data_IF_734112762002
#
_entry.id   IF_734112762002
#
_cell.length_a   1.000
_cell.length_b   1.000
_cell.length_c   1.000
_cell.angle_alpha   90.00
_cell.angle_beta   90.00
_cell.angle_gamma   90.00
#
_symmetry.space_group_name_H-M   'P 1'
#
loop_
_entity.id
_entity.type
_entity.pdbx_description
1 polymer ?
#
# COMPACT_ATOMS: atom_id res chain seq x y z
N UNK A 1 -9.79 1.73 -15.72
CA UNK A 1 -10.52 1.54 -14.12
C UNK A 1 -10.63 2.38 -13.38
N UNK A 2 -11.34 2.28 -12.67
CA UNK A 2 -10.82 3.75 -11.43
C UNK A 2 -9.84 2.84 -10.32
N UNK A 3 -9.93 1.43 -10.10
CA UNK A 3 -9.06 0.64 -9.38
C UNK A 3 -8.70 -0.47 -10.10
N UNK A 4 -7.44 -1.17 -9.36
CA UNK A 4 -7.15 -2.02 -10.25
C UNK A 4 -6.53 -2.76 -8.50
N UNK A 5 -6.94 -4.26 -8.55
CA UNK A 5 -6.16 -4.43 -7.22
C UNK A 5 -6.00 -6.55 -7.54
N UNK A 6 -5.24 -6.85 -6.53
CA UNK A 6 -4.99 -7.90 -6.75
C UNK A 6 -3.97 -8.65 -4.93
N UNK A 7 -4.00 -9.51 -4.89
CA UNK A 7 -3.63 -9.98 -3.67
C UNK A 7 -3.08 -11.35 -4.08
N UNK A 8 -1.86 -11.83 -3.20
CA UNK A 8 -0.98 -13.30 -3.34
C UNK A 8 -0.38 -13.90 -1.81
N UNK A 9 -0.14 -14.75 -1.79
CA UNK A 9 0.28 -15.95 -0.75
C UNK A 9 1.56 -15.81 -1.62
N UNK A 10 2.69 -15.42 -0.27
CA UNK A 10 4.11 -15.33 -1.13
C UNK A 10 4.91 -16.32 -0.06
N UNK A 11 4.62 -16.46 0.74
CA UNK A 11 5.05 -17.43 1.89
C UNK A 11 5.77 -18.85 0.94
N UNK A 12 5.36 -19.21 0.15
CA UNK A 12 5.81 -20.77 -1.14
C UNK A 12 7.37 -19.71 -1.64
N UNK A 13 7.49 -18.73 -2.00
CA UNK A 13 8.37 -18.36 -2.72
C UNK A 13 9.74 -18.06 -1.61
N UNK A 14 9.66 -18.39 -0.51
CA UNK A 14 10.58 -18.26 0.67
C UNK A 14 10.82 -19.30 1.59
N UNK A 15 12.12 -19.88 2.06
CA UNK A 15 12.07 -20.89 2.77
C UNK A 15 11.30 -20.75 4.10
N UNK A 16 11.71 -21.92 4.99
CA UNK A 16 10.76 -21.96 6.20
C UNK A 16 11.03 -20.79 6.76
N UNK A 17 11.94 -19.84 6.93
CA UNK A 17 11.86 -18.72 7.84
C UNK A 17 10.75 -17.84 7.33
N UNK A 18 9.83 -18.04 6.40
CA UNK A 18 8.92 -17.26 6.60
C UNK A 18 7.31 -18.09 6.58
N UNK A 19 6.86 -18.21 7.84
CA UNK A 19 5.44 -18.76 8.38
C UNK A 19 4.09 -18.29 7.81
N UNK A 20 4.08 -17.26 7.36
CA UNK A 20 3.02 -16.60 6.16
C UNK A 20 3.62 -15.29 5.74
N UNK A 21 3.19 -15.09 4.33
CA UNK A 21 3.45 -13.69 4.08
C UNK A 21 2.37 -13.30 2.98
N UNK A 22 1.39 -12.59 3.17
CA UNK A 22 0.72 -11.95 1.71
C UNK A 22 0.77 -10.22 1.61
N UNK A 23 0.86 -10.56 0.06
CA UNK A 23 0.78 -8.86 0.04
C UNK A 23 -0.65 -8.71 -0.93
N UNK A 24 -0.97 -6.94 -0.62
CA UNK A 24 -2.01 -7.15 -1.14
C UNK A 24 -1.40 -5.77 -2.10
N UNK A 25 -2.00 -5.43 -3.24
CA UNK A 25 -1.59 -3.75 -4.15
C UNK A 25 -3.08 -3.59 -4.89
N UNK A 26 -3.42 -2.34 -4.47
CA UNK A 26 -4.51 -1.44 -4.50
C UNK A 26 -4.17 -0.38 -5.77
N UNK A 27 -3.84 -0.12 -6.91
CA UNK A 27 -3.86 0.95 -7.48
C UNK A 27 -5.19 1.69 -7.69
N UNK A 28 -5.14 2.75 -7.67
CA UNK A 28 -6.09 4.39 -7.81
C UNK A 28 -5.96 5.18 -8.89
N UNK A 29 -6.85 5.01 -10.04
CA UNK A 29 -6.82 5.98 -10.94
C UNK A 29 -7.24 7.43 -10.46
N UNK A 30 -6.78 8.42 -10.20
CA UNK A 30 -7.36 9.52 -9.38
C UNK A 30 -8.60 10.16 -10.66
N UNK A 31 -7.79 9.96 -11.73
CA UNK A 31 -8.67 11.32 -12.56
C UNK A 31 -7.81 12.47 -12.23
N UNK A 32 -7.06 12.34 -11.65
CA UNK A 32 -6.85 13.88 -11.33
C UNK A 32 -5.51 14.23 -11.93
N UNK A 33 -5.56 15.41 -12.87
CA UNK A 33 -4.32 16.00 -13.54
C UNK A 33 -2.69 16.23 -12.86
N UNK A 34 -3.01 16.84 -11.27
CA UNK A 34 -1.77 16.91 -10.50
C UNK A 34 -1.76 15.96 -9.74
N UNK A 35 -2.77 14.59 -9.42
CA UNK A 35 -2.58 13.71 -8.77
C UNK A 35 -2.89 12.33 -9.32
N UNK A 36 -2.27 12.04 -10.60
CA UNK A 36 -2.97 10.85 -11.31
C UNK A 36 -3.17 9.59 -10.70
N UNK A 37 -2.76 9.21 -9.60
CA UNK A 37 -3.05 7.72 -9.06
C UNK A 37 -2.08 7.64 -8.18
N UNK A 38 -2.38 6.91 -7.36
CA UNK A 38 -1.81 5.99 -5.88
C UNK A 38 -1.97 5.02 -5.89
N UNK A 39 -0.98 4.01 -5.44
CA UNK A 39 -0.89 2.77 -5.06
C UNK A 39 -0.61 2.61 -3.55
N UNK A 40 -1.47 1.50 -3.37
CA UNK A 40 -1.35 1.29 -2.02
C UNK A 40 -1.14 -0.34 -1.77
N UNK A 41 0.21 -0.68 -0.49
CA UNK A 41 0.39 -2.08 -0.79
C UNK A 41 0.61 -2.21 0.49
N UNK A 42 0.03 -3.40 0.89
CA UNK A 42 -0.16 -4.06 2.17
C UNK A 42 0.28 -4.81 2.27
N UNK A 43 1.23 -5.59 3.01
CA UNK A 43 2.15 -6.48 3.31
C UNK A 43 1.67 -6.81 5.09
N UNK A 44 1.39 -8.21 4.75
CA UNK A 44 1.24 -8.98 6.08
C UNK A 44 2.33 -10.93 6.05
N UNK A 45 3.16 -10.03 7.03
CA UNK A 45 4.08 -11.21 7.27
C UNK A 45 4.39 -11.72 8.46
N UNK A 46 4.50 -13.11 8.57
CA UNK A 46 5.19 -13.28 9.75
C UNK A 46 6.19 -14.45 9.48
N UNK A 47 6.99 -14.21 10.35
CA UNK A 47 8.51 -15.41 10.58
C UNK A 47 8.41 -16.09 11.29
N UNK A 48 9.31 -17.24 11.08
CA UNK A 48 9.03 -18.33 12.12
C UNK A 48 9.97 -18.10 12.96
N UNK A 49 10.89 -16.98 13.07
CA UNK A 49 11.83 -16.46 14.09
C UNK A 49 11.49 -15.12 14.53
N UNK A 50 10.93 -14.79 15.89
CA UNK A 50 11.15 -13.40 15.46
C UNK A 50 12.44 -12.21 15.37
N UNK A 51 13.57 -12.80 15.64
CA UNK A 51 14.96 -12.14 15.28
C UNK A 51 15.17 -11.88 13.83
N UNK A 52 14.04 -13.13 12.90
CA UNK A 52 14.24 -12.17 11.53
C UNK A 52 13.81 -11.13 10.89
N UNK A 53 15.17 -10.02 10.80
CA UNK A 53 14.72 -9.13 10.66
C UNK A 53 14.01 -8.77 8.87
N UNK A 54 13.14 -7.89 9.12
CA UNK A 54 12.06 -8.20 7.95
C UNK A 54 12.55 -6.84 7.36
N UNK A 55 12.19 -6.45 6.01
CA UNK A 55 12.41 -5.63 5.36
C UNK A 55 11.65 -5.23 4.24
N UNK A 56 10.86 -4.18 4.30
CA UNK A 56 10.37 -3.18 2.83
C UNK A 56 11.28 -2.77 1.78
N UNK A 57 11.34 -2.73 0.98
CA UNK A 57 12.18 -2.18 -0.13
C UNK A 57 11.90 -1.52 -1.32
N UNK A 58 11.74 -0.24 -1.46
CA UNK A 58 12.28 0.32 -2.89
C UNK A 58 13.38 0.61 -3.37
N UNK A 59 13.43 0.45 -4.76
CA UNK A 59 14.57 1.50 -5.73
C UNK A 59 13.99 2.37 -6.66
N UNK A 60 15.34 3.24 -6.50
CA UNK A 60 14.80 4.40 -7.49
C UNK A 60 16.17 4.58 -7.98
N UNK A 61 15.82 5.13 -9.73
CA UNK A 61 17.29 5.76 -10.22
C UNK A 61 17.62 7.30 -9.56
N UNK A 62 17.10 8.32 -9.02
CA UNK A 62 17.36 8.82 -8.79
C UNK A 62 17.76 8.88 -6.84
N UNK A 63 18.35 9.74 -6.53
CA UNK A 63 18.29 9.91 -4.81
C UNK A 63 17.21 10.52 -4.06
N UNK A 64 16.04 9.31 -3.45
CA UNK A 64 15.60 9.73 -2.91
C UNK A 64 15.64 11.07 -1.41
N UNK A 65 14.67 12.11 -1.56
CA UNK A 65 14.67 13.00 -0.30
C UNK A 65 13.72 12.79 0.76
N UNK A 66 14.60 11.87 2.18
CA UNK A 66 13.89 11.58 3.66
C UNK A 66 12.51 12.40 3.57
N UNK A 67 11.40 12.20 4.10
CA UNK A 67 9.89 12.94 4.48
C UNK A 67 9.79 12.31 6.02
N UNK A 68 8.96 12.73 6.91
CA UNK A 68 8.88 12.06 8.39
C UNK A 68 8.15 11.25 8.18
N UNK A 69 7.73 10.72 7.24
CA UNK A 69 6.53 9.65 6.92
C UNK A 69 7.07 8.67 6.07
N UNK A 70 8.20 9.19 5.25
CA UNK A 70 9.23 7.95 4.21
C UNK A 70 9.79 8.39 3.02
N UNK A 71 10.20 8.64 2.11
CA UNK A 71 11.06 9.28 1.09
C UNK A 71 9.98 9.92 -0.11
N UNK A 72 10.27 11.11 -0.59
CA UNK A 72 10.21 11.70 -1.88
C UNK A 72 10.51 11.10 -2.81
N UNK A 73 10.54 10.49 -4.31
CA UNK A 73 11.34 10.31 -5.09
C UNK A 73 10.89 11.22 -6.40
N UNK A 74 11.81 11.79 -7.47
CA UNK A 74 11.47 13.04 -8.17
C UNK A 74 12.54 12.10 -9.55
N UNK A 75 11.98 12.36 -10.82
CA UNK A 75 12.66 12.18 -12.01
C UNK A 75 12.26 13.33 -12.85
N UNK A 76 12.80 13.50 -13.54
CA UNK A 76 13.14 14.57 -15.29
C UNK A 76 13.70 14.13 -16.00
N UNK A 77 13.02 13.85 -17.29
CA UNK A 77 12.99 13.14 -18.61
C UNK A 77 12.29 14.14 -19.75
N UNK A 78 13.57 14.54 -20.86
CA UNK A 78 12.90 15.32 -21.58
C UNK A 78 12.15 16.42 -21.62
N UNK A 79 12.40 17.11 -20.24
CA UNK A 79 11.24 18.24 -19.73
C UNK A 79 10.13 17.98 -19.19
N UNK A 80 9.67 16.52 -18.80
CA UNK A 80 8.91 16.15 -17.85
C UNK A 80 9.04 16.21 -16.95
N UNK A 81 8.55 16.30 -15.63
CA UNK A 81 9.10 15.81 -14.25
C UNK A 81 7.64 15.60 -13.62
N UNK A 82 8.01 15.28 -12.68
CA UNK A 82 6.73 14.15 -11.72
C UNK A 82 7.74 13.28 -10.17
N UNK A 83 6.68 13.37 -9.63
CA UNK A 83 7.28 13.23 -7.85
C UNK A 83 6.44 12.03 -7.80
N UNK A 84 7.19 11.24 -6.63
CA UNK A 84 6.40 9.93 -5.94
C UNK A 84 6.50 10.17 -4.13
N UNK A 85 5.50 10.65 -3.68
CA UNK A 85 5.83 10.39 -2.15
C UNK A 85 5.29 8.91 -1.57
N UNK A 86 6.50 8.37 -1.33
CA UNK A 86 6.39 7.28 -0.22
C UNK A 86 6.10 7.13 0.70
N UNK A 87 5.10 7.37 1.38
CA UNK A 87 4.80 7.00 3.09
C UNK A 87 4.34 5.68 3.19
N UNK A 88 5.41 5.36 4.25
CA UNK A 88 5.12 3.61 5.51
C UNK A 88 4.25 4.38 6.27
N UNK A 89 2.95 3.83 6.41
CA UNK A 89 1.93 4.30 7.02
C UNK A 89 1.96 3.35 8.35
N UNK A 90 2.59 1.94 7.88
CA UNK A 90 2.86 1.07 8.98
C UNK A 90 4.02 0.03 8.85
N UNK A 91 4.87 0.14 10.25
CA UNK A 91 4.51 0.49 11.30
C UNK A 91 4.99 2.07 11.14
N UNK A 92 4.20 3.00 12.26
CA UNK A 92 4.36 4.12 12.34
C UNK A 92 6.24 4.73 12.34
N UNK A 93 6.37 5.95 12.15
CA UNK A 93 8.06 6.40 12.15
C UNK A 93 8.24 5.88 13.18
N UNK A 94 8.12 6.59 14.35
CA UNK A 94 8.81 5.70 15.70
C UNK A 94 9.32 4.35 15.48
N UNK A 95 8.45 3.73 15.45
CA UNK A 95 8.58 2.35 15.36
C UNK A 95 9.34 1.67 14.24
N UNK A 96 9.98 2.49 13.06
CA UNK A 96 10.72 1.53 12.11
C UNK A 96 12.13 2.44 12.21
N UNK A 97 13.17 2.05 11.80
CA UNK A 97 14.47 2.40 10.71
C UNK A 97 13.99 2.48 9.04
N UNK A 98 14.76 3.61 8.80
CA UNK A 98 14.77 4.30 7.26
C UNK A 98 16.16 4.30 7.20
N UNK A 99 16.67 3.42 5.86
CA UNK A 99 18.10 3.26 5.50
C UNK A 99 17.85 3.67 3.83
N UNK A 100 18.43 4.13 3.17
CA UNK A 100 19.08 4.63 2.18
C UNK A 100 20.76 4.65 1.23
N UNK A 101 20.38 3.12 0.99
CA UNK A 101 21.64 3.46 0.46
C UNK A 101 21.89 3.65 -1.14
N UNK A 102 23.45 4.03 -1.16
CA UNK A 102 23.74 5.64 -2.43
C UNK A 102 24.97 4.44 -3.14
N UNK A 103 25.54 4.88 -3.87
CA UNK A 103 26.83 4.56 -4.34
C UNK A 103 26.96 3.15 -4.36
N UNK A 104 28.54 2.64 -3.98
CA UNK A 104 28.65 1.55 -3.28
C UNK A 104 27.86 0.64 -2.45
N UNK A 105 27.33 1.18 -1.75
CA UNK A 105 26.22 0.90 -0.60
C UNK A 105 25.22 -0.19 -1.15
N UNK A 106 24.93 -0.15 -2.27
CA UNK A 106 23.94 -0.28 -3.21
C UNK A 106 24.13 -1.81 -3.31
N UNK A 107 25.56 -2.22 -3.80
CA UNK A 107 25.70 -3.08 -4.14
C UNK A 107 26.16 -4.49 -2.74
N UNK A 108 25.99 -3.59 -1.58
CA UNK A 108 25.91 -4.77 -0.08
C UNK A 108 24.85 -5.66 -0.09
N UNK A 109 24.97 -6.37 -0.15
CA UNK A 109 24.14 -7.39 0.39
C UNK A 109 24.08 -8.13 1.69
N UNK A 110 24.14 -7.48 3.29
CA UNK A 110 24.38 -7.69 4.62
C UNK A 110 25.69 -7.83 4.88
N UNK A 111 26.76 -7.36 4.40
CA UNK A 111 28.43 -7.92 4.13
C UNK A 111 29.09 -8.59 2.95
N UNK A 112 28.09 -8.67 1.77
CA UNK A 112 28.47 -9.09 0.68
C UNK A 112 28.36 -8.54 -0.41
N UNK A 113 29.47 -7.99 -1.55
CA UNK A 113 29.11 -6.88 -2.43
C UNK A 113 28.91 -7.68 -3.92
N UNK A 114 27.67 -7.33 -4.06
CA UNK A 114 27.63 -7.53 -5.35
C UNK A 114 27.45 -6.60 -6.67
N UNK A 115 28.18 -6.89 -7.08
CA UNK A 115 28.59 -5.60 -8.36
C UNK A 115 27.51 -6.08 -10.02
N UNK A 116 27.45 -4.75 -10.01
CA UNK A 116 26.17 -5.32 -11.60
C UNK A 116 27.59 -5.56 -12.66
N UNK A 117 27.21 -6.83 -13.84
CA UNK A 117 27.84 -6.77 -14.59
C UNK A 117 28.10 -6.04 -15.27
N UNK A 118 27.19 -5.05 -15.40
CA UNK A 118 27.92 -3.97 -16.69
C UNK A 118 27.09 -2.21 -15.56
N UNK A 119 28.01 -1.75 -14.75
CA UNK A 119 28.16 -0.84 -14.58
C UNK A 119 27.69 0.82 -15.05
N UNK A 120 27.67 0.83 -16.20
CA UNK A 120 27.47 2.01 -16.66
C UNK A 120 26.10 2.42 -17.32
N UNK A 121 24.96 0.80 -16.85
CA UNK A 121 23.51 1.24 -17.36
C UNK A 121 23.36 2.47 -15.90
N UNK A 122 22.00 3.31 -16.01
CA UNK A 122 21.73 3.85 -14.71
C UNK A 122 21.06 2.84 -13.74
N UNK A 123 20.57 1.96 -14.53
CA UNK A 123 19.59 0.91 -13.05
C UNK A 123 21.05 0.37 -12.35
N UNK A 124 22.08 0.42 -12.64
CA UNK A 124 23.22 -0.18 -12.21
C UNK A 124 23.68 0.77 -11.13
N UNK A 125 23.30 1.95 -10.86
CA UNK A 125 23.97 3.48 -10.14
C UNK A 125 22.62 3.86 -9.35
N UNK A 126 21.23 2.78 -9.06
CA UNK A 126 20.08 3.43 -8.34
C UNK A 126 20.81 3.40 -6.83
N UNK A 127 19.67 3.92 -6.25
CA UNK A 127 19.63 3.31 -4.77
C UNK A 127 18.43 2.71 -4.28
N UNK A 128 18.67 2.31 -2.89
CA UNK A 128 18.06 1.14 -2.06
C UNK A 128 17.52 1.98 -1.03
N UNK A 129 16.18 1.94 -0.96
CA UNK A 129 15.45 2.74 0.24
C UNK A 129 14.53 0.89 1.12
N UNK A 130 15.71 0.92 2.62
CA UNK A 130 14.97 0.35 3.01
C UNK A 130 14.27 0.11 4.37
N UNK A 131 12.82 -0.09 4.78
CA UNK A 131 12.29 0.05 5.82
C UNK A 131 12.28 -1.06 7.03
N UNK A 132 12.15 -1.12 8.56
CA UNK A 132 12.19 -2.13 9.13
C UNK A 132 11.71 -2.04 10.17
N UNK A 133 10.77 -2.56 10.65
CA UNK A 133 10.72 -2.28 12.53
C UNK A 133 11.69 -2.42 13.33
N UNK A 134 11.77 -1.77 14.13
CA UNK A 134 12.68 -1.54 15.41
C UNK A 134 12.15 -2.86 16.41
N UNK A 135 11.60 -3.03 16.81
CA UNK A 135 11.12 -4.26 17.42
C UNK A 135 11.49 -5.26 16.63
N UNK A 136 12.06 -6.49 17.27
CA UNK A 136 11.65 -7.84 16.90
C UNK A 136 10.65 -8.69 17.66
N UNK A 137 9.73 -9.02 16.22
CA UNK A 137 8.72 -9.77 16.62
C UNK A 137 8.31 -10.91 15.13
N UNK A 138 7.68 -12.10 15.86
CA UNK A 138 7.26 -12.82 14.51
C UNK A 138 5.99 -11.95 13.64
N UNK A 139 5.15 -11.26 13.64
CA UNK A 139 4.12 -10.67 12.79
C UNK A 139 4.66 -9.18 12.91
N UNK A 140 4.84 -8.86 11.59
CA UNK A 140 4.34 -7.00 10.85
C UNK A 140 3.76 -6.91 9.86
N UNK A 141 3.42 -5.68 9.73
CA UNK A 141 2.55 -5.14 8.78
C UNK A 141 2.79 -4.31 7.98
N UNK A 142 3.64 -4.20 6.94
CA UNK A 142 4.08 -3.17 6.06
C UNK A 142 2.35 -2.17 5.06
N UNK A 143 2.10 -1.09 5.47
CA UNK A 143 1.51 0.05 4.74
C UNK A 143 1.91 0.79 3.86
N UNK A 144 2.31 0.91 3.23
CA UNK A 144 2.45 1.72 2.22
C UNK A 144 1.38 2.90 1.23
N UNK A 145 1.88 3.69 1.24
CA UNK A 145 0.85 4.77 0.37
C UNK A 145 2.00 5.28 -0.81
N UNK A 146 2.08 5.29 -2.14
CA UNK A 146 2.46 5.75 -3.28
C UNK A 146 1.75 6.79 -3.68
N UNK A 147 2.10 8.15 -3.64
CA UNK A 147 0.96 8.72 -4.56
C UNK A 147 1.78 9.67 -5.25
N UNK A 148 1.35 9.67 -6.74
CA UNK A 148 2.30 10.10 -8.33
C UNK A 148 1.84 11.60 -7.96
N UNK A 149 2.23 12.51 -8.33
CA UNK A 149 1.95 14.12 -8.25
C UNK A 149 3.16 14.90 -8.96
N UNK A 150 2.60 16.08 -9.54
CA UNK A 150 3.58 17.31 -10.30
C UNK A 150 4.19 17.74 -9.27
N UNK A 151 5.50 18.48 -9.52
CA UNK A 151 6.58 19.40 -8.83
C UNK A 151 6.03 20.08 -8.04
N UNK A 152 4.85 20.51 -8.33
CA UNK A 152 4.03 22.26 -8.13
C UNK A 152 3.56 21.31 -6.25
N UNK A 153 2.92 20.27 -6.47
CA UNK A 153 1.84 19.74 -5.91
C UNK A 153 1.97 19.07 -4.49
N UNK A 154 1.99 19.32 -3.65
CA UNK A 154 1.91 18.43 -2.42
C UNK A 154 0.79 17.37 -2.31
N UNK A 155 1.89 16.29 -1.56
CA UNK A 155 1.04 15.20 -1.43
C UNK A 155 -0.13 14.99 -0.71
N UNK A 156 -1.24 14.26 -1.33
CA UNK A 156 -2.58 14.55 -0.89
C UNK A 156 -3.02 13.96 0.40
N UNK A 157 -3.62 14.58 1.44
CA UNK A 157 -3.94 14.14 2.65
C UNK A 157 -4.45 12.78 2.54
N UNK A 158 -4.49 11.92 3.64
CA UNK A 158 -4.87 10.92 3.65
C UNK A 158 -5.84 10.49 5.30
N UNK A 159 -6.57 9.54 5.37
CA UNK A 159 -7.09 9.21 7.10
C UNK A 159 -6.91 7.70 6.82
N UNK A 160 -6.34 7.27 8.10
CA UNK A 160 -6.14 6.02 8.21
C UNK A 160 -7.09 5.36 8.99
N UNK A 161 -7.66 4.36 9.13
CA UNK A 161 -8.41 3.59 10.23
C UNK A 161 -8.05 2.05 10.21
N UNK A 162 -6.97 1.49 11.38
CA UNK A 162 -7.18 0.17 11.64
C UNK A 162 -7.74 -0.91 12.17
N UNK A 163 -8.11 -1.98 11.61
CA UNK A 163 -8.76 -2.95 11.98
C UNK A 163 -8.26 -4.18 12.56
N UNK A 164 -8.60 -5.45 13.13
CA UNK A 164 -8.15 -6.98 13.33
C UNK A 164 -7.81 -7.29 12.08
N UNK A 165 -8.85 -7.38 11.29
CA UNK A 165 -9.08 -8.21 9.80
C UNK A 165 -8.68 -6.92 8.97
N UNK A 166 -8.56 -5.90 8.73
CA UNK A 166 -8.65 -4.88 7.50
C UNK A 166 -7.93 -3.43 7.98
N UNK A 167 -7.71 -2.75 6.65
CA UNK A 167 -7.39 -1.76 6.96
C UNK A 167 -8.46 -0.48 6.34
N UNK A 168 -8.31 0.88 6.48
CA UNK A 168 -9.61 1.41 5.88
C UNK A 168 -8.73 2.73 5.39
N UNK A 169 -8.39 2.94 4.56
CA UNK A 169 -7.76 4.14 3.91
C UNK A 169 -8.65 5.02 2.89
N UNK A 170 -8.69 6.47 3.82
CA UNK A 170 -9.16 7.30 2.77
C UNK A 170 -8.01 8.28 1.74
N UNK A 171 -7.77 8.50 0.87
CA UNK A 171 -7.82 9.41 0.05
C UNK A 171 -8.41 10.03 -1.26
N UNK A 172 -8.29 11.31 -1.74
CA UNK A 172 -9.00 11.92 -2.79
C UNK A 172 -10.64 11.75 -2.26
N UNK A 173 -11.17 11.32 -3.17
CA UNK A 173 -12.59 10.49 -3.68
C UNK A 173 -12.99 9.22 -3.22
N UNK A 174 -11.54 8.50 -2.96
CA UNK A 174 -11.48 6.73 -2.36
C UNK A 174 -11.33 6.73 -1.25
N UNK A 175 -12.34 5.63 -0.78
CA UNK A 175 -12.54 4.84 0.43
C UNK A 175 -11.78 3.60 0.64
N UNK A 176 -10.69 2.57 0.27
CA UNK A 176 -10.19 1.38 0.26
C UNK A 176 -10.14 0.56 1.68
N UNK A 177 -10.66 -0.18 1.81
CA UNK A 177 -11.00 -1.26 2.73
C UNK A 177 -9.96 -2.41 2.39
N UNK A 178 -9.34 -2.87 2.71
CA UNK A 178 -8.31 -3.91 2.50
C UNK A 178 -8.28 -4.85 3.80
N UNK A 179 -8.16 -6.36 3.46
CA UNK A 179 -7.95 -7.38 4.11
C UNK A 179 -6.68 -7.24 4.26
N UNK A 180 -6.74 -8.09 5.67
CA UNK A 180 -5.01 -8.52 6.06
C UNK A 180 -4.67 -9.66 6.02
N UNK A 181 -3.76 -10.36 6.16
CA UNK A 181 -3.07 -11.63 6.72
C UNK A 181 -3.85 -12.86 5.19
N UNK A 182 -3.92 -12.13 4.17
CA UNK A 182 -4.83 -13.41 3.02
C UNK A 182 -6.13 -13.57 3.04
N UNK A 183 -6.63 -13.40 4.64
CA UNK A 183 -7.78 -13.96 4.92
C UNK A 183 -8.91 -13.40 4.48
N UNK A 184 -9.76 -13.63 3.57
CA UNK A 184 -10.78 -12.85 3.56
C UNK A 184 -12.10 -12.39 4.44
N UNK A 185 -12.58 -11.31 4.00
CA UNK A 185 -13.59 -10.80 4.81
C UNK A 185 -15.24 -11.58 5.02
N UNK A 186 -15.09 -12.01 6.22
CA UNK A 186 -16.64 -12.55 6.39
C UNK A 186 -17.79 -11.85 6.92
N UNK A 187 -17.81 -11.34 7.48
CA UNK A 187 -17.97 -10.62 8.98
C UNK A 187 -18.54 -9.01 8.35
N UNK A 188 -19.53 -8.41 9.42
CA UNK A 188 -20.04 -7.04 8.96
C UNK A 188 -18.70 -6.20 8.93
N UNK A 189 -18.94 -5.48 7.91
CA UNK A 189 -18.54 -3.84 8.02
C UNK A 189 -18.71 -2.42 7.92
N UNK A 190 -18.31 -1.50 8.89
CA UNK A 190 -19.13 -0.43 8.44
C UNK A 190 -18.17 0.56 8.17
N UNK A 191 -18.43 1.24 7.08
CA UNK A 191 -17.48 1.85 6.31
C UNK A 191 -18.44 3.50 6.74
N UNK A 192 -17.44 4.67 7.23
CA UNK A 192 -17.83 5.93 7.56
C UNK A 192 -17.33 6.96 5.97
N UNK A 193 -18.22 7.57 5.65
CA UNK A 193 -18.33 8.28 4.39
C UNK A 193 -18.57 9.83 5.06
N UNK A 194 -17.62 10.38 4.68
CA UNK A 194 -17.75 12.02 5.16
C UNK A 194 -18.49 13.04 4.44
N UNK A 195 -19.18 13.59 4.97
CA UNK A 195 -20.58 14.53 4.77
C UNK A 195 -19.71 15.64 4.47
N UNK A 196 -19.16 16.26 3.28
CA UNK A 196 -18.29 17.26 3.10
C UNK A 196 -18.49 17.49 1.65
N UNK A 197 -19.53 16.59 1.11
CA UNK A 197 -20.29 17.40 -0.41
C UNK A 197 -19.29 16.57 -1.68
N UNK A 198 -18.40 15.84 -1.08
CA UNK A 198 -17.98 14.98 -2.20
C UNK A 198 -18.88 13.27 -1.87
N UNK A 199 -18.53 13.47 -3.35
CA UNK A 199 -18.89 11.48 -3.48
C UNK A 199 -17.84 10.46 -3.77
N UNK A 200 -17.61 9.70 -2.99
CA UNK A 200 -16.82 8.74 -2.48
C UNK A 200 -17.07 7.85 -3.46
N UNK A 201 -16.16 6.74 -4.39
CA UNK A 201 -16.03 5.62 -4.48
C UNK A 201 -15.86 4.65 -2.93
N UNK A 202 -16.31 3.77 -2.64
CA UNK A 202 -15.67 2.90 -1.47
C UNK A 202 -15.61 1.30 -2.28
N UNK A 203 -13.97 1.21 -2.13
CA UNK A 203 -13.52 -0.49 -2.79
C UNK A 203 -13.32 -1.19 -1.38
N UNK A 204 -13.86 -2.30 -1.39
CA UNK A 204 -13.82 -3.55 -0.12
C UNK A 204 -13.30 -4.80 -0.94
N UNK A 205 -11.99 -4.72 -0.61
CA UNK A 205 -11.28 -5.74 -1.15
C UNK A 205 -10.51 -6.96 -0.39
N UNK A 206 -10.86 -8.50 -0.35
CA UNK A 206 -10.40 -9.23 0.03
C UNK A 206 -11.88 -9.68 0.29
N UNK A 207 -13.05 -9.59 0.18
CA UNK A 207 -14.43 -9.96 0.61
C UNK A 207 -14.45 -11.20 0.10
N UNK A 208 -14.98 -12.45 1.04
CA UNK A 208 -15.29 -13.71 0.66
C UNK A 208 -16.75 -13.64 -0.35
N UNK A 209 -16.91 -15.05 -1.45
CA UNK A 209 -17.36 -14.67 -2.37
C UNK A 209 -18.77 -14.75 -1.87
N UNK A 210 -19.67 -14.04 -2.50
CA UNK A 210 -21.00 -14.01 -2.49
C UNK A 210 -22.38 -12.83 -2.77
N UNK A 211 -23.27 -13.04 -1.89
CA UNK A 211 -23.89 -11.67 -2.02
C UNK A 211 -23.68 -10.95 -0.86
N UNK A 212 -23.51 -9.71 -1.19
CA UNK A 212 -23.13 -8.78 -0.18
C UNK A 212 -23.88 -7.78 -0.15
N UNK A 213 -24.93 -7.25 1.37
CA UNK A 213 -25.88 -6.19 0.97
C UNK A 213 -25.41 -5.03 1.82
N UNK A 214 -25.33 -4.34 1.17
CA UNK A 214 -24.59 -2.84 1.54
C UNK A 214 -26.15 -2.15 1.82
N UNK A 215 -26.15 -1.53 2.71
CA UNK A 215 -27.06 -0.40 4.13
C UNK A 215 -26.34 1.18 3.69
N UNK A 216 -26.87 2.07 2.70
CA UNK A 216 -25.94 3.21 2.98
C UNK A 216 -27.43 4.37 3.51
N UNK A 217 -27.02 5.60 3.83
CA UNK A 217 -27.95 6.43 4.32
C UNK A 217 -29.56 6.39 3.61
N UNK A 218 -29.03 6.50 1.89
CA UNK A 218 -30.05 7.01 0.85
C UNK A 218 -30.39 5.56 0.10
N UNK A 219 -30.17 4.49 1.17
CA UNK A 219 -30.45 3.19 0.51
C UNK A 219 -29.63 2.38 0.54
N UNK A 220 -30.45 1.13 0.38
CA UNK A 220 -30.14 -0.52 -0.09
C UNK A 220 -29.76 -0.73 -1.27
N UNK A 221 -28.77 -1.61 -1.55
CA UNK A 221 -28.82 -2.02 -2.82
C UNK A 221 -27.96 -3.69 -1.98
N UNK A 222 -27.35 -4.48 -3.23
CA UNK A 222 -26.74 -5.95 -2.98
C UNK A 222 -25.92 -5.91 -4.23
N UNK A 223 -24.79 -6.31 -4.14
CA UNK A 223 -23.49 -6.88 -4.87
C UNK A 223 -23.49 -7.97 -4.84
N UNK A 224 -22.54 -8.55 -5.71
CA UNK A 224 -21.61 -10.04 -5.93
C UNK A 224 -20.04 -9.73 -5.64
N UNK A 225 -19.73 -10.72 -4.74
CA UNK A 225 -18.14 -10.66 -5.05
C UNK A 225 -18.31 -12.05 -5.72
N UNK A 226 -17.29 -11.85 -6.35
CA UNK A 226 -16.87 -13.13 -7.28
C UNK A 226 -15.81 -13.93 -6.88
N UNK A 227 -16.12 -15.09 -6.75
CA UNK A 227 -14.76 -15.91 -6.39
C UNK A 227 -13.46 -15.65 -7.24
N UNK A 228 -12.17 -15.33 -6.95
CA UNK A 228 -10.89 -15.00 -7.76
C UNK A 228 -10.86 -13.18 -7.93
N UNK A 229 -12.31 -12.95 -7.88
CA UNK A 229 -12.41 -11.42 -7.79
C UNK A 229 -11.71 -10.60 -6.33
N UNK A 230 -12.70 -11.51 -5.42
CA UNK A 230 -12.84 -10.70 -4.26
C UNK A 230 -12.81 -9.37 -3.80
N UNK A 231 -13.55 -9.03 -4.69
CA UNK A 231 -13.90 -7.06 -4.64
C UNK A 231 -15.16 -6.98 -5.04
N UNK A 232 -15.46 -5.89 -4.06
CA UNK A 232 -16.49 -4.75 -4.64
C UNK A 232 -16.71 -3.47 -4.52
N UNK A 233 -17.34 -2.51 -5.41
CA UNK A 233 -17.04 -1.21 -5.37
C UNK A 233 -18.36 -0.54 -5.32
N UNK A 234 -18.65 0.66 -4.48
CA UNK A 234 -20.10 1.26 -4.70
C UNK A 234 -19.93 3.05 -4.19
N UNK A 235 -20.76 3.69 -4.78
CA UNK A 235 -20.68 5.33 -4.38
C UNK A 235 -21.69 5.61 -3.14
N UNK A 236 -21.07 6.48 -2.85
CA UNK A 236 -21.86 7.22 -1.70
C UNK A 236 -21.10 8.62 -1.13
N UNK A 237 -22.36 9.30 -0.38
CA UNK A 237 -21.81 10.83 -0.41
C UNK A 237 -21.49 11.63 1.46
N UNK A 238 -22.07 10.97 1.62
CA UNK A 238 -22.09 10.73 3.23
C UNK A 238 -22.52 9.32 4.26
N UNK A 239 -22.24 9.73 5.54
CA UNK A 239 -22.80 8.61 6.46
C UNK A 239 -22.34 7.24 6.47
N UNK A 240 -23.09 6.35 7.47
CA UNK A 240 -22.16 4.99 7.81
C UNK A 240 -22.80 3.99 6.96
N UNK A 241 -21.87 3.39 5.94
CA UNK A 241 -21.95 2.38 4.99
C UNK A 241 -21.80 1.21 5.67
N UNK A 242 -23.06 0.31 6.48
CA UNK A 242 -23.06 -0.91 6.89
C UNK A 242 -23.31 -2.09 5.86
N UNK A 243 -21.98 -2.84 5.40
CA UNK A 243 -21.88 -4.02 4.66
C UNK A 243 -21.79 -5.38 5.48
N UNK A 244 -22.97 -6.34 4.47
CA UNK A 244 -22.77 -7.51 5.36
C UNK A 244 -23.30 -8.71 4.72
N UNK A 245 -22.63 -9.65 4.74
CA UNK A 245 -23.64 -10.75 3.62
C UNK A 245 -24.41 -11.74 3.72
#
# INVERSE_FOLDING_TARGET
>A
PSYSYYATDLRAAYSPKIAAFTRSFCFLNLGRPDHPACVIVLDDIRTADPGFKKYWQLNTLQPPRRTPEGVQLHNAVNGVTGRVDVCLLLPAPEDRTLEIKSGSDVYDVFGYTVTPPVATQPEANGHRVLFSPRQARAHDTFLALLQAHDDAAAPLPYTLVERAECVILRIADRIVCLARGGVLLEGPLDITVPADGTRYEVVLAGLAPGRWRIVAPHGETTAESAAGNHTLSFTSAAGRCRITR
#
